data_IF_021310374801
#
_entry.id   IF_021310374801
#
_cell.length_a   1.000
_cell.length_b   1.000
_cell.length_c   1.000
_cell.angle_alpha   90.00
_cell.angle_beta   90.00
_cell.angle_gamma   90.00
#
_symmetry.space_group_name_H-M   'P 1'
#
loop_
_entity.id
_entity.type
_entity.pdbx_description
1 polymer ?
#
# COMPACT_ATOMS: atom_id res chain seq x y z
N UNK A 1 11.40 9.23 16.51
CA UNK A 1 9.86 9.21 16.06
C UNK A 1 10.31 9.02 14.55
N UNK A 2 9.37 7.84 13.57
CA UNK A 2 9.53 8.30 12.35
C UNK A 2 8.64 9.19 11.91
N UNK A 3 8.99 9.65 10.52
CA UNK A 3 8.20 10.90 9.62
C UNK A 3 8.08 10.32 8.21
N UNK A 4 7.08 10.75 7.45
CA UNK A 4 6.86 10.98 6.78
C UNK A 4 7.80 11.39 5.66
N UNK A 5 8.26 10.59 4.24
CA UNK A 5 9.32 11.12 3.51
C UNK A 5 8.81 11.19 2.12
N UNK A 6 9.34 12.27 1.29
CA UNK A 6 9.23 11.68 -0.15
C UNK A 6 9.01 10.71 -0.75
N UNK A 7 9.94 10.21 -0.30
CA UNK A 7 10.20 8.64 -1.02
C UNK A 7 9.03 7.85 -0.80
N UNK A 8 8.05 7.78 0.74
CA UNK A 8 7.14 7.06 0.95
C UNK A 8 6.09 7.76 0.02
N UNK A 9 5.20 8.65 -0.57
CA UNK A 9 4.63 9.16 -1.09
C UNK A 9 4.66 9.12 -2.67
N UNK A 10 5.94 9.03 -3.22
CA UNK A 10 6.26 9.22 -4.74
C UNK A 10 5.72 8.38 -5.33
N UNK A 11 5.94 6.95 -5.12
CA UNK A 11 4.99 6.25 -5.72
C UNK A 11 4.05 5.85 -5.96
N UNK A 12 3.00 6.67 -5.16
CA UNK A 12 1.67 6.55 -5.03
C UNK A 12 1.44 7.19 -5.89
N UNK A 13 1.71 8.54 -6.57
CA UNK A 13 1.88 9.59 -6.76
C UNK A 13 0.94 9.93 -8.55
N UNK A 14 1.47 9.42 -9.37
CA UNK A 14 0.80 8.42 -10.46
C UNK A 14 -0.91 8.31 -9.84
N UNK A 15 -0.90 7.63 -9.08
CA UNK A 15 -2.48 6.35 -8.97
C UNK A 15 -3.23 7.33 -7.66
N UNK A 16 -3.26 9.14 -7.44
CA UNK A 16 -3.94 9.74 -7.06
C UNK A 16 -4.93 9.39 -6.04
N UNK A 17 -3.64 8.55 -5.03
CA UNK A 17 -3.87 8.57 -3.78
C UNK A 17 -4.49 9.51 -2.70
N UNK A 18 -5.50 8.83 -1.63
CA UNK A 18 -5.94 9.70 -0.73
C UNK A 18 -5.13 9.84 0.29
N UNK A 19 -5.64 11.06 0.72
CA UNK A 19 -4.70 11.57 1.95
C UNK A 19 -5.94 12.64 2.72
N UNK A 20 -5.70 11.91 4.16
CA UNK A 20 -6.60 12.37 5.41
C UNK A 20 -5.47 13.80 5.84
N UNK A 21 -6.61 14.95 5.81
CA UNK A 21 -6.07 15.93 5.92
C UNK A 21 -6.88 16.60 7.57
N UNK A 22 -6.25 17.83 8.47
CA UNK A 22 -6.98 17.85 9.43
C UNK A 22 -7.50 19.61 9.43
N UNK A 23 -8.82 19.05 8.25
CA UNK A 23 -10.18 19.61 7.73
C UNK A 23 -11.17 18.89 7.43
N UNK A 24 -12.26 19.23 8.19
CA UNK A 24 -13.45 18.88 7.79
C UNK A 24 -14.13 18.99 6.60
N UNK A 25 -13.97 19.81 5.72
CA UNK A 25 -14.15 21.07 4.86
C UNK A 25 -13.38 20.19 3.17
N UNK A 26 -12.40 19.15 3.55
CA UNK A 26 -12.02 18.57 2.51
C UNK A 26 -12.10 17.18 2.97
N UNK A 27 -12.28 16.53 2.94
CA UNK A 27 -12.36 14.75 3.32
C UNK A 27 -11.77 13.97 2.00
N UNK A 28 -10.40 13.31 2.65
CA UNK A 28 -9.54 12.74 1.67
C UNK A 28 -10.04 13.09 -0.18
N UNK A 29 -9.02 14.24 0.24
CA UNK A 29 -8.72 14.94 -1.13
C UNK A 29 -7.34 14.14 -1.63
N UNK A 30 -6.68 13.71 -2.87
CA UNK A 30 -6.47 13.29 -3.66
C UNK A 30 -4.73 13.78 -4.01
N UNK A 31 -3.91 12.88 -3.88
CA UNK A 31 -2.38 13.71 -4.30
C UNK A 31 -2.11 13.59 -5.53
N UNK A 32 -1.81 15.17 -6.41
CA UNK A 32 -1.62 15.56 -7.20
C UNK A 32 -0.31 16.25 -7.73
N UNK A 33 0.45 16.55 -6.14
CA UNK A 33 1.46 16.92 -6.75
C UNK A 33 2.50 16.66 -5.38
N UNK A 34 3.76 16.94 -5.77
CA UNK A 34 4.72 17.27 -4.89
C UNK A 34 6.14 18.02 -4.61
N UNK A 35 6.57 18.81 -3.88
CA UNK A 35 7.79 19.95 -3.86
C UNK A 35 8.32 20.01 -2.94
N UNK A 36 9.54 19.68 -3.09
CA UNK A 36 9.97 19.65 -1.72
C UNK A 36 9.25 19.21 -0.35
N UNK A 37 9.02 19.99 0.36
CA UNK A 37 7.86 19.72 1.96
C UNK A 37 6.74 20.00 2.03
N UNK A 38 6.19 20.48 0.33
CA UNK A 38 4.94 20.55 -0.19
C UNK A 38 4.48 19.90 -0.27
N UNK A 39 3.09 19.40 -0.41
CA UNK A 39 1.95 18.06 -0.67
C UNK A 39 1.23 19.13 -1.49
N UNK A 40 0.84 18.81 -2.85
CA UNK A 40 -0.86 19.18 -3.88
C UNK A 40 -1.39 18.51 -3.31
N UNK A 41 -3.10 19.02 -3.29
CA UNK A 41 -4.08 17.77 -3.19
C UNK A 41 -5.19 18.49 -4.21
N UNK A 42 -5.61 17.64 -4.79
CA UNK A 42 -7.22 17.82 -5.46
C UNK A 42 -8.52 17.52 -4.58
N UNK A 43 -9.39 18.01 -4.51
CA UNK A 43 -10.45 18.06 -3.94
C UNK A 43 -11.65 18.47 -4.71
N UNK A 44 -12.30 17.75 -5.74
CA UNK A 44 -13.23 18.07 -6.49
C UNK A 44 -12.97 19.30 -7.46
N UNK A 45 -12.01 19.43 -7.39
CA UNK A 45 -11.40 20.14 -8.55
C UNK A 45 -10.55 21.56 -8.13
N UNK A 46 -10.59 21.94 -6.56
CA UNK A 46 -10.11 22.58 -5.27
C UNK A 46 -8.82 22.36 -5.15
N UNK A 47 -7.60 22.77 -5.03
CA UNK A 47 -6.18 22.49 -5.48
C UNK A 47 -6.35 23.34 -3.98
N UNK A 48 -5.40 22.31 -2.95
CA UNK A 48 -5.01 22.81 -1.87
C UNK A 48 -3.21 22.29 -1.81
N UNK A 49 -2.51 23.28 -1.02
CA UNK A 49 -1.12 22.44 -1.01
C UNK A 49 -0.77 22.63 0.79
N UNK A 50 -0.46 21.47 1.44
CA UNK A 50 -0.28 21.41 2.84
C UNK A 50 1.45 21.17 2.97
N UNK A 51 2.07 21.14 4.02
CA UNK A 51 2.75 20.63 4.67
C UNK A 51 2.99 18.95 4.43
N UNK A 52 4.32 17.66 4.08
CA UNK A 52 3.99 16.94 4.14
C UNK A 52 3.59 16.26 5.45
N UNK A 53 4.14 17.10 6.72
CA UNK A 53 3.77 16.51 7.82
C UNK A 53 2.43 16.53 8.40
N UNK A 54 1.67 17.59 7.98
CA UNK A 54 0.17 17.68 7.85
C UNK A 54 -0.99 16.77 7.37
N UNK A 55 -0.47 15.63 6.79
CA UNK A 55 -1.05 14.75 5.55
C UNK A 55 -0.92 13.74 6.13
N UNK A 56 -1.89 12.62 6.30
CA UNK A 56 -2.20 11.38 6.02
C UNK A 56 -2.46 10.52 4.95
N UNK A 57 -1.48 9.73 3.79
CA UNK A 57 -2.07 8.71 2.79
C UNK A 57 -2.94 7.94 3.48
N UNK A 58 -4.22 7.61 2.98
CA UNK A 58 -5.03 6.67 3.05
C UNK A 58 -4.73 5.37 2.49
N UNK A 59 -4.62 4.24 3.32
CA UNK A 59 -3.72 2.87 2.49
C UNK A 59 -4.71 1.83 2.84
N UNK A 60 -4.63 0.49 2.24
CA UNK A 60 -4.79 -0.63 2.11
C UNK A 60 -3.72 -1.32 3.50
N UNK A 61 -3.75 -2.38 4.30
CA UNK A 61 -3.20 -2.73 5.47
C UNK A 61 -2.59 -4.26 4.30
N UNK A 62 -1.34 -4.67 4.60
CA UNK A 62 -0.77 -5.70 3.55
C UNK A 62 -1.51 -6.84 4.04
N UNK A 63 -2.26 -7.17 4.97
CA UNK A 63 -3.05 -8.11 5.83
C UNK A 63 -4.39 -8.62 4.34
N UNK A 64 -4.68 -7.00 4.03
CA UNK A 64 -6.04 -7.53 2.87
C UNK A 64 -5.75 -7.48 1.48
N UNK A 65 -4.69 -8.21 1.20
CA UNK A 65 -4.41 -8.80 -0.38
C UNK A 65 -4.62 -10.45 -0.06
N UNK A 66 -5.06 -10.64 1.01
CA UNK A 66 -5.08 -11.84 1.16
C UNK A 66 -6.84 -12.12 0.82
N UNK A 67 -7.88 -11.47 0.96
CA UNK A 67 -9.07 -11.01 0.48
C UNK A 67 -9.11 -10.56 -0.59
N UNK A 68 -8.46 -9.53 -1.33
CA UNK A 68 -8.81 -8.85 -2.12
C UNK A 68 -8.71 -10.02 -4.00
N UNK A 69 -10.04 -9.93 -4.23
CA UNK A 69 -10.86 -10.35 -5.29
C UNK A 69 -9.66 -10.26 -6.93
N UNK A 70 -9.71 -8.62 -6.54
CA UNK A 70 -8.76 -7.92 -7.56
C UNK A 70 -7.06 -8.06 -7.59
N UNK A 71 -6.71 -8.87 -6.87
CA UNK A 71 -5.34 -8.93 -6.38
C UNK A 71 -4.83 -10.19 -6.68
N UNK A 72 -6.40 -11.47 -6.45
CA UNK A 72 -6.12 -12.64 -6.97
C UNK A 72 -6.41 -12.82 -7.93
N UNK A 73 -7.44 -12.12 -8.93
CA UNK A 73 -7.51 -12.03 -10.41
C UNK A 73 -6.30 -11.69 -11.41
N UNK A 74 -6.14 -10.45 -10.58
CA UNK A 74 -4.22 -9.79 -11.44
C UNK A 74 -3.45 -11.04 -11.50
N UNK A 75 -3.20 -11.84 -10.29
CA UNK A 75 -2.33 -12.61 -9.88
C UNK A 75 -2.49 -13.97 -11.18
N UNK A 76 -3.44 -14.35 -10.89
CA UNK A 76 -4.26 -15.32 -12.56
C UNK A 76 -4.05 -14.79 -13.49
N UNK A 77 -3.88 -13.72 -14.10
CA UNK A 77 -4.05 -12.97 -15.50
C UNK A 77 -2.05 -13.24 -15.91
N UNK A 78 -0.91 -13.16 -14.74
CA UNK A 78 0.13 -12.43 -14.64
C UNK A 78 1.00 -14.33 -14.68
N UNK A 79 0.55 -14.93 -13.47
CA UNK A 79 0.93 -16.33 -13.95
C UNK A 79 0.04 -16.93 -14.70
N UNK A 80 0.42 -17.22 -15.39
CA UNK A 80 -0.58 -18.01 -16.96
C UNK A 80 -0.94 -19.56 -16.08
N UNK A 81 0.02 -19.87 -15.16
CA UNK A 81 -0.54 -20.98 -14.78
C UNK A 81 -0.30 -21.20 -13.49
N UNK A 82 -1.67 -20.93 -12.49
CA UNK A 82 -1.55 -21.32 -11.12
C UNK A 82 -3.04 -21.51 -10.50
N UNK A 83 -3.09 -22.91 -9.56
CA UNK A 83 -3.88 -22.56 -8.74
C UNK A 83 -3.50 -21.37 -7.54
N UNK A 84 -3.75 -20.40 -7.52
CA UNK A 84 -3.18 -19.18 -6.83
C UNK A 84 -3.98 -19.62 -5.36
N UNK A 85 -2.57 -19.54 -4.41
CA UNK A 85 -3.65 -19.72 -2.60
C UNK A 85 -2.59 -18.65 -1.86
N UNK A 86 -3.48 -17.53 -1.86
CA UNK A 86 -1.98 -16.39 -0.75
C UNK A 86 -2.52 -16.80 0.28
N UNK A 87 -1.74 -17.03 1.22
CA UNK A 87 -1.75 -18.31 2.30
C UNK A 87 -0.84 -17.11 3.53
N UNK A 88 -1.45 -16.46 4.91
CA UNK A 88 -0.93 -16.18 5.34
C UNK A 88 -0.66 -17.76 6.17
N UNK A 89 0.54 -17.67 6.38
CA UNK A 89 1.72 -18.45 6.98
C UNK A 89 2.40 -18.24 8.25
N UNK A 90 1.86 -18.41 9.48
CA UNK A 90 2.60 -18.37 10.34
C UNK A 90 3.92 -19.05 10.98
N UNK A 91 4.56 -17.73 11.25
CA UNK A 91 5.85 -18.45 11.45
C UNK A 91 6.52 -19.48 13.22
N UNK A 92 7.43 -19.94 13.26
CA UNK A 92 7.13 -20.76 14.33
C UNK A 92 7.81 -19.52 15.19
N UNK A 93 8.58 -18.15 14.51
CA UNK A 93 8.75 -17.03 15.55
C UNK A 93 7.73 -16.62 15.39
N UNK A 94 7.06 -16.21 16.90
CA UNK A 94 6.18 -15.02 17.30
C UNK A 94 5.09 -14.29 16.24
N UNK A 95 4.09 -14.81 16.66
CA UNK A 95 2.70 -14.20 15.88
C UNK A 95 2.83 -13.48 14.49
N UNK A 96 4.31 -13.62 13.79
CA UNK A 96 4.32 -13.03 12.15
C UNK A 96 3.46 -13.53 11.19
N UNK A 97 3.27 -12.64 10.42
CA UNK A 97 2.74 -13.33 8.99
C UNK A 97 3.58 -12.76 7.53
N UNK A 98 3.58 -13.78 7.18
CA UNK A 98 4.31 -13.98 6.00
C UNK A 98 2.91 -14.43 4.74
N UNK A 99 3.00 -14.05 3.77
CA UNK A 99 2.32 -13.70 2.67
C UNK A 99 2.40 -14.36 1.72
N UNK A 100 2.90 -15.33 1.05
CA UNK A 100 3.27 -16.32 -0.23
C UNK A 100 2.03 -16.29 -1.33
N UNK A 101 2.34 -16.32 -2.50
CA UNK A 101 1.92 -16.74 -3.36
C UNK A 101 2.47 -17.93 -4.08
N UNK A 102 1.90 -19.39 -4.01
CA UNK A 102 2.05 -20.71 -4.80
C UNK A 102 1.75 -20.77 -6.00
N UNK A 103 2.92 -20.44 -7.07
CA UNK A 103 3.08 -20.84 -8.24
C UNK A 103 2.71 -22.77 -8.99
N UNK A 104 2.18 -22.75 -10.03
CA UNK A 104 2.54 -24.15 -10.46
C UNK A 104 3.92 -24.45 -10.61
N UNK A 105 4.47 -25.88 -10.04
CA UNK A 105 5.66 -26.37 -9.94
C UNK A 105 6.46 -26.51 -8.34
N UNK A 106 5.29 -25.78 -7.03
CA UNK A 106 5.51 -25.97 -5.88
C UNK A 106 6.67 -24.89 -5.48
N UNK A 107 6.94 -23.93 -6.76
CA UNK A 107 7.64 -22.57 -6.06
C UNK A 107 6.95 -21.61 -5.19
N UNK A 108 7.38 -21.31 -4.32
CA UNK A 108 6.83 -20.09 -3.43
C UNK A 108 7.40 -18.66 -3.76
N UNK A 109 6.64 -17.86 -4.05
CA UNK A 109 6.91 -16.31 -3.99
C UNK A 109 6.70 -15.85 -2.95
N UNK A 110 7.53 -15.40 -1.90
CA UNK A 110 6.85 -14.73 -0.51
C UNK A 110 7.00 -12.50 -1.21
N UNK A 111 5.99 -12.63 -0.79
CA UNK A 111 5.64 -11.11 -1.39
C UNK A 111 6.01 -10.10 0.12
N UNK A 112 5.55 -10.66 1.23
CA UNK A 112 5.89 -9.97 2.36
C UNK A 112 5.83 -10.56 3.69
N UNK A 113 6.69 -10.20 4.78
CA UNK A 113 6.47 -10.61 6.33
C UNK A 113 6.40 -9.61 7.25
N UNK A 114 5.56 -10.01 8.03
CA UNK A 114 5.42 -8.80 9.01
C UNK A 114 5.05 -6.91 8.51
N UNK A 115 4.15 -7.11 7.82
CA UNK A 115 3.73 -6.21 6.75
C UNK A 115 4.86 -5.65 6.26
N UNK A 116 5.70 -5.79 6.29
CA UNK A 116 7.41 -5.08 5.67
C UNK A 116 7.36 -6.09 4.32
N UNK A 117 7.45 -5.27 3.14
CA UNK A 117 8.00 -5.67 1.69
C UNK A 117 8.88 -6.33 1.76
N UNK A 118 9.32 -7.88 0.96
CA UNK A 118 10.60 -8.65 1.45
C UNK A 118 11.59 -7.74 -0.29
N UNK A 119 12.83 -8.09 0.41
CA UNK A 119 13.23 -7.84 -1.46
C UNK A 119 13.01 -8.60 -2.28
N UNK A 120 12.69 -9.28 -2.25
CA UNK A 120 12.63 -10.73 -3.27
C UNK A 120 11.04 -10.73 -3.87
N UNK A 121 10.22 -9.38 -3.47
CA UNK A 121 9.20 -9.62 -3.91
C UNK A 121 9.16 -8.89 -4.96
N UNK A 122 8.47 -9.43 -6.11
CA UNK A 122 8.66 -9.39 -7.62
C UNK A 122 7.97 -7.82 -7.82
N UNK A 123 8.68 -7.40 -8.81
CA UNK A 123 8.44 -5.96 -9.19
C UNK A 123 6.78 -6.17 -10.04
N UNK A 124 6.44 -6.55 -10.23
CA UNK A 124 4.96 -6.56 -11.28
C UNK A 124 4.18 -6.34 -9.33
N UNK A 125 4.18 -7.29 -8.37
CA UNK A 125 3.32 -7.34 -7.44
C UNK A 125 3.58 -6.07 -6.54
N UNK A 126 4.55 -5.58 -6.38
CA UNK A 126 5.01 -4.37 -5.83
C UNK A 126 4.89 -2.96 -6.93
N UNK A 127 4.41 -2.80 -7.85
CA UNK A 127 3.95 -1.83 -8.60
C UNK A 127 2.24 -2.25 -8.51
N UNK A 128 1.97 -3.01 -8.90
CA UNK A 128 0.22 -3.17 -8.10
C UNK A 128 -0.43 -2.93 -7.31
N UNK A 129 0.18 -3.30 -5.85
CA UNK A 129 0.42 -2.81 -4.66
C UNK A 129 0.50 -1.08 -4.55
N UNK A 130 1.24 -0.58 -5.40
CA UNK A 130 1.40 0.24 -5.41
C UNK A 130 0.16 1.24 -5.94
N UNK A 131 -0.44 0.87 -7.07
CA UNK A 131 -1.57 1.18 -7.97
C UNK A 131 -2.46 1.09 -6.75
N UNK A 132 -2.76 0.00 -6.66
CA UNK A 132 -3.94 0.06 -5.30
C UNK A 132 -3.89 0.35 -4.06
N UNK A 133 -2.56 1.36 -3.51
CA UNK A 133 -2.87 1.91 -2.45
C UNK A 133 -2.18 0.95 -1.23
N UNK A 134 -1.61 -0.24 -1.15
CA UNK A 134 -1.63 -0.78 -0.60
C UNK A 134 -0.19 -0.28 0.24
N UNK A 135 -0.14 -0.60 1.91
CA UNK A 135 1.02 0.12 2.65
C UNK A 135 2.18 -0.90 2.48
N UNK A 136 2.94 -0.44 1.49
CA UNK A 136 4.37 -1.23 0.85
C UNK A 136 5.44 -0.35 1.71
N UNK A 137 5.11 0.22 2.84
CA UNK A 137 6.23 1.20 3.49
C UNK A 137 5.75 1.19 5.30
N UNK A 138 4.69 0.08 5.23
CA UNK A 138 4.56 0.24 6.96
C UNK A 138 4.05 1.44 7.83
N UNK A 139 4.06 1.93 6.68
CA UNK A 139 3.17 3.36 7.55
C UNK A 139 2.12 3.40 8.25
N UNK A 140 1.07 2.51 8.49
CA UNK A 140 -0.39 2.30 8.97
C UNK A 140 0.47 2.03 10.49
N UNK A 141 1.68 0.92 10.43
CA UNK A 141 2.31 0.37 11.54
C UNK A 141 2.75 1.50 12.43
N UNK A 142 3.67 2.78 11.73
CA UNK A 142 4.46 3.63 11.60
C UNK A 142 3.23 4.73 12.17
N UNK A 143 1.50 5.17 12.36
CA UNK A 143 1.25 5.77 12.79
C UNK A 143 0.66 7.22 11.50
N UNK A 144 1.87 7.17 10.57
CA UNK A 144 1.92 7.86 9.21
C UNK A 144 0.80 7.79 8.02
N UNK A 145 0.41 6.63 8.30
CA UNK A 145 -0.85 6.77 7.35
C UNK A 145 -2.19 6.32 7.53
N UNK A 146 -3.64 6.62 7.01
CA UNK A 146 -4.83 5.85 8.01
C UNK A 146 -5.13 4.17 7.45
N UNK A 147 -5.50 3.75 8.13
CA UNK A 147 -5.41 2.31 7.39
C UNK A 147 -7.23 2.97 7.21
N UNK A 148 -7.58 2.43 5.68
CA UNK A 148 -8.57 2.36 4.93
C UNK A 148 -9.90 1.99 5.90
N UNK A 149 -10.17 0.50 6.44
CA UNK A 149 -10.47 -0.26 7.10
C UNK A 149 -11.09 0.81 8.28
N UNK A 150 -10.59 1.50 8.50
CA UNK A 150 -10.71 2.11 10.45
C UNK A 150 -11.52 3.60 10.15
N UNK A 151 -12.06 3.55 8.96
CA UNK A 151 -12.59 5.53 8.35
C UNK A 151 -14.40 4.84 8.37
#
# INVERSE_FOLDING_TARGET
>A
MEKLELKHLAPYLPYNIECSIYSEMYPSPKLVGINGLFVYLNYHGTYLSFELEKIRPILHPLSDLTKDESFELFCKEQITCANLKIIEVPTEFIDDKLIVINVLGGDNVALSYDNEILSECPLLFYEWMIEHHYDVYNLIGNELAIDINSL
#
